data_IF_418957052439
#
_entry.id   IF_418957052439
#
_cell.length_a   1.000
_cell.length_b   1.000
_cell.length_c   1.000
_cell.angle_alpha   90.00
_cell.angle_beta   90.00
_cell.angle_gamma   90.00
#
_symmetry.space_group_name_H-M   'P 1'
#
loop_
_entity.id
_entity.type
_entity.pdbx_description
1 polymer ?
#
# COMPACT_ATOMS: atom_id res chain seq x y z
N UNK A 1 19.43 33.02 25.05
CA UNK A 1 20.49 33.72 26.41
C UNK A 1 20.00 33.54 27.76
N UNK A 2 19.12 32.96 28.60
CA UNK A 2 18.92 32.75 29.58
C UNK A 2 19.05 32.03 30.96
N UNK A 3 20.19 30.72 30.38
CA UNK A 3 20.79 29.90 31.81
C UNK A 3 21.97 30.85 32.30
N UNK A 4 22.71 31.72 31.61
CA UNK A 4 24.01 32.51 31.86
C UNK A 4 23.31 33.68 32.72
N UNK A 5 21.69 34.23 32.45
CA UNK A 5 21.20 35.51 33.67
C UNK A 5 20.31 34.72 34.91
N UNK A 6 20.45 33.18 34.65
CA UNK A 6 19.90 32.19 36.04
C UNK A 6 20.92 32.08 37.03
N UNK A 7 22.01 32.53 36.96
CA UNK A 7 23.51 32.14 37.55
C UNK A 7 22.76 32.98 38.95
N UNK A 8 23.26 32.69 39.88
CA UNK A 8 23.27 33.57 41.32
C UNK A 8 24.66 34.21 40.95
N UNK A 9 24.93 35.35 42.13
CA UNK A 9 26.12 35.86 41.96
C UNK A 9 26.88 35.60 42.71
N UNK A 10 28.44 35.38 42.29
CA UNK A 10 30.09 34.52 42.66
C UNK A 10 29.52 32.99 42.91
N UNK A 11 28.78 32.50 41.55
CA UNK A 11 28.28 31.01 41.94
C UNK A 11 29.64 30.48 40.82
N UNK A 12 30.39 31.21 39.69
CA UNK A 12 31.59 30.70 38.57
C UNK A 12 32.56 31.84 39.20
N UNK A 13 33.61 31.21 39.85
CA UNK A 13 34.79 31.60 40.73
C UNK A 13 36.63 31.26 39.83
N UNK A 14 35.78 30.29 38.58
CA UNK A 14 36.66 29.73 37.97
C UNK A 14 36.05 29.67 35.75
N UNK A 15 37.08 29.92 35.36
CA UNK A 15 36.96 29.49 33.35
C UNK A 15 36.39 27.84 33.92
N UNK A 16 36.59 26.67 34.50
CA UNK A 16 36.78 25.60 34.90
C UNK A 16 35.19 25.35 35.11
N UNK A 17 34.62 26.15 36.26
CA UNK A 17 33.55 26.23 36.26
C UNK A 17 32.29 26.92 35.57
N UNK A 18 33.03 27.80 34.79
CA UNK A 18 32.19 28.17 33.63
C UNK A 18 31.61 27.09 32.49
N UNK A 19 33.17 26.23 32.42
CA UNK A 19 33.21 25.38 30.97
C UNK A 19 32.21 24.16 31.14
N UNK A 20 32.10 24.00 32.60
CA UNK A 20 31.39 23.07 33.48
C UNK A 20 30.11 23.03 32.63
N UNK A 21 29.59 24.28 33.44
CA UNK A 21 27.91 24.69 33.48
C UNK A 21 27.48 25.01 32.33
N UNK A 22 28.45 25.97 31.69
CA UNK A 22 27.81 26.15 29.72
C UNK A 22 28.08 24.65 28.99
N UNK A 23 28.95 23.63 29.25
CA UNK A 23 29.09 22.20 28.96
C UNK A 23 27.76 21.87 29.23
N UNK A 24 27.12 21.55 30.93
CA UNK A 24 26.05 21.17 31.15
C UNK A 24 24.62 21.51 30.50
N UNK A 25 24.56 22.72 30.34
CA UNK A 25 23.69 22.95 29.88
C UNK A 25 23.45 23.08 28.50
N UNK A 26 24.37 22.95 27.50
CA UNK A 26 24.52 22.31 25.74
C UNK A 26 24.89 21.24 25.81
N UNK A 27 25.51 20.42 26.33
CA UNK A 27 25.36 19.07 26.01
C UNK A 27 24.35 18.25 26.45
N UNK A 28 23.39 18.27 27.40
CA UNK A 28 21.93 17.89 27.63
C UNK A 28 21.08 18.38 26.12
N UNK A 29 21.55 20.00 25.44
CA UNK A 29 20.92 20.39 24.35
C UNK A 29 21.30 19.55 23.01
N UNK A 30 22.90 19.39 23.43
CA UNK A 30 23.41 18.43 22.25
C UNK A 30 22.48 17.33 21.22
N UNK A 31 21.84 17.56 20.51
CA UNK A 31 20.98 16.47 19.58
C UNK A 31 21.57 15.14 18.96
N UNK A 32 21.13 14.10 20.39
CA UNK A 32 21.89 13.00 20.32
C UNK A 32 22.18 12.20 18.88
N UNK A 33 22.62 12.02 18.53
CA UNK A 33 22.88 11.24 17.04
C UNK A 33 21.63 9.89 16.65
N UNK A 34 21.62 9.98 16.04
CA UNK A 34 20.37 8.76 15.76
C UNK A 34 21.41 7.99 15.22
N UNK A 35 20.73 6.82 15.48
CA UNK A 35 21.02 5.42 15.59
C UNK A 35 20.32 4.45 15.07
N UNK A 36 20.91 3.17 14.80
CA UNK A 36 19.71 2.08 13.59
C UNK A 36 18.31 1.90 14.77
N UNK A 37 18.80 2.25 16.32
CA UNK A 37 17.77 1.31 16.60
C UNK A 37 16.66 2.88 16.58
N UNK A 38 16.47 4.11 16.22
CA UNK A 38 15.99 5.22 16.61
C UNK A 38 15.48 4.92 14.70
N UNK A 39 15.87 4.27 14.25
CA UNK A 39 15.51 4.07 12.43
C UNK A 39 14.57 3.19 12.22
N UNK A 40 14.79 1.89 13.51
CA UNK A 40 14.02 0.85 13.31
C UNK A 40 12.48 1.21 14.05
N UNK A 41 12.20 2.16 14.51
CA UNK A 41 11.34 2.85 15.71
C UNK A 41 10.55 3.39 14.32
N UNK A 42 10.70 3.70 13.32
CA UNK A 42 10.37 4.48 11.85
C UNK A 42 9.18 3.02 11.26
N UNK A 43 8.05 3.11 11.77
CA UNK A 43 6.63 2.32 11.10
C UNK A 43 6.18 3.42 10.34
N UNK A 44 5.30 2.64 9.45
CA UNK A 44 4.41 3.24 8.44
C UNK A 44 2.56 2.94 9.34
N UNK A 45 2.44 4.09 9.78
CA UNK A 45 0.99 4.16 10.33
C UNK A 45 -0.32 3.69 9.36
N UNK A 46 -1.15 3.23 10.15
CA UNK A 46 -2.47 2.92 9.52
C UNK A 46 -2.81 3.60 8.13
N UNK A 47 -2.98 4.93 8.64
CA UNK A 47 -3.51 5.82 7.46
C UNK A 47 -2.69 6.34 6.73
N UNK A 48 -0.83 6.10 7.32
CA UNK A 48 0.16 6.78 6.55
C UNK A 48 0.07 6.54 4.73
N UNK A 49 0.52 7.44 3.63
CA UNK A 49 0.65 7.18 2.81
C UNK A 49 2.34 6.57 2.84
N UNK A 50 2.49 6.10 1.47
CA UNK A 50 4.21 5.49 1.34
C UNK A 50 4.87 6.49 1.28
N UNK A 51 4.42 7.89 0.67
CA UNK A 51 5.83 8.86 0.34
C UNK A 51 5.87 9.37 1.87
N UNK A 52 4.84 9.70 2.64
CA UNK A 52 5.08 9.75 4.28
C UNK A 52 5.91 9.57 5.08
N UNK A 53 5.69 8.15 4.90
CA UNK A 53 6.53 6.85 5.55
C UNK A 53 8.02 6.93 4.56
N UNK A 54 8.12 7.19 3.70
CA UNK A 54 9.72 7.24 3.10
C UNK A 54 9.99 8.61 3.51
N UNK A 55 9.58 10.05 3.70
CA UNK A 55 9.74 11.78 3.92
C UNK A 55 10.49 11.06 5.57
N UNK A 56 9.67 10.53 6.32
CA UNK A 56 10.27 10.60 7.86
C UNK A 56 11.33 9.45 8.00
N UNK A 57 11.11 8.42 7.09
CA UNK A 57 12.68 7.51 6.93
C UNK A 57 13.92 8.00 6.52
N UNK A 58 13.71 8.65 5.19
CA UNK A 58 15.30 9.04 5.02
C UNK A 58 15.89 10.06 5.79
N UNK A 59 14.77 11.15 5.98
CA UNK A 59 15.03 12.50 6.95
C UNK A 59 15.73 11.76 8.16
N UNK A 60 15.40 10.68 8.93
CA UNK A 60 16.42 9.93 10.02
C UNK A 60 17.61 9.39 9.04
N UNK A 61 17.53 8.56 8.52
CA UNK A 61 18.84 7.53 7.61
C UNK A 61 19.83 8.46 7.29
N UNK A 62 19.37 9.47 6.82
CA UNK A 62 20.65 10.78 6.35
C UNK A 62 21.44 10.99 7.52
N UNK A 63 20.59 11.28 8.67
CA UNK A 63 21.79 11.16 10.23
C UNK A 63 22.64 10.14 11.11
N UNK A 64 22.28 9.13 10.35
CA UNK A 64 22.78 7.56 10.96
C UNK A 64 23.78 7.69 10.33
N UNK A 65 25.17 7.42 10.71
CA UNK A 65 26.40 7.57 10.45
C UNK A 65 27.26 6.18 9.75
N UNK A 66 28.04 6.00 9.32
CA UNK A 66 28.88 5.19 9.49
C UNK A 66 27.91 3.23 9.02
N UNK A 67 26.95 3.54 8.79
CA UNK A 67 25.98 2.13 8.65
C UNK A 67 26.01 1.27 7.21
N UNK A 68 26.03 0.34 7.41
CA UNK A 68 25.45 -1.03 5.95
C UNK A 68 24.12 -0.49 5.45
N UNK A 69 24.38 -0.04 4.10
CA UNK A 69 22.82 -0.14 3.46
C UNK A 69 21.59 -1.05 3.06
N UNK A 70 22.68 -2.33 3.10
CA UNK A 70 21.46 -3.09 3.20
C UNK A 70 20.60 -3.38 3.81
N UNK A 71 21.11 -3.17 5.65
CA UNK A 71 20.85 -2.92 6.79
C UNK A 71 19.73 -1.75 6.96
N UNK A 72 19.63 -0.65 6.56
CA UNK A 72 18.63 0.56 6.15
C UNK A 72 17.85 -0.50 5.36
N UNK A 73 17.95 -0.84 3.99
CA UNK A 73 16.97 -1.38 3.05
C UNK A 73 16.07 -2.26 4.10
N UNK A 74 16.81 -3.28 4.62
CA UNK A 74 16.08 -4.21 5.58
C UNK A 74 15.45 -3.70 6.53
N UNK A 75 15.50 -2.32 7.34
CA UNK A 75 14.75 -1.58 8.27
C UNK A 75 13.64 -1.16 7.92
N UNK A 76 13.73 -0.18 6.29
CA UNK A 76 12.67 0.14 5.85
C UNK A 76 11.76 -1.27 5.37
N UNK A 77 12.16 -2.33 5.18
CA UNK A 77 11.07 -3.14 4.78
C UNK A 77 10.41 -3.85 5.75
N UNK A 78 11.02 -3.80 6.91
CA UNK A 78 10.32 -4.12 8.19
C UNK A 78 8.97 -3.21 8.67
N UNK A 79 9.82 -1.72 8.31
CA UNK A 79 8.62 -0.92 8.97
C UNK A 79 7.49 -0.46 8.01
N UNK A 80 7.71 -1.12 7.19
CA UNK A 80 6.20 -1.22 5.93
C UNK A 80 4.68 -1.72 6.63
N UNK A 81 3.67 -1.15 6.40
CA UNK A 81 2.53 -2.05 6.83
C UNK A 81 2.46 -3.84 6.24
N UNK A 82 2.40 -4.43 6.69
CA UNK A 82 2.32 -5.65 6.02
C UNK A 82 0.82 -6.03 4.97
N UNK A 83 0.08 -5.48 5.11
CA UNK A 83 -0.86 -5.35 4.49
C UNK A 83 -0.76 -4.57 3.03
N UNK A 84 0.04 -4.23 2.20
CA UNK A 84 0.44 -3.37 1.59
C UNK A 84 0.59 -4.39 0.16
N UNK A 85 0.58 -3.80 -1.08
CA UNK A 85 1.52 -4.57 -2.26
C UNK A 85 2.65 -4.22 -2.66
N UNK A 86 2.71 -3.32 -2.01
CA UNK A 86 4.32 -2.55 -2.33
C UNK A 86 5.48 -4.03 -1.08
N UNK A 87 4.46 -3.73 0.26
CA UNK A 87 5.46 -5.07 0.97
C UNK A 87 5.80 -6.05 0.54
N UNK A 88 4.63 -6.55 -0.21
CA UNK A 88 4.33 -7.93 -1.12
C UNK A 88 5.33 -8.14 -2.41
N UNK A 89 5.64 -6.88 -2.75
CA UNK A 89 6.47 -6.99 -4.00
C UNK A 89 7.78 -6.87 -3.53
N UNK A 90 8.55 -6.10 -2.84
CA UNK A 90 9.62 -6.51 -2.13
C UNK A 90 9.69 -7.73 -1.87
N UNK A 91 9.25 -8.82 -0.70
CA UNK A 91 9.45 -9.75 -0.38
C UNK A 91 9.58 -10.91 -1.29
N UNK A 92 8.97 -10.38 -2.80
CA UNK A 92 8.88 -11.32 -4.22
C UNK A 92 10.33 -10.91 -4.67
N UNK A 93 11.21 -10.21 -4.03
CA UNK A 93 12.07 -9.73 -5.46
C UNK A 93 12.88 -8.48 -4.47
N UNK A 94 13.94 -8.93 -3.99
CA UNK A 94 14.55 -7.71 -2.68
C UNK A 94 15.35 -6.73 -3.53
N UNK A 95 15.03 -5.49 -2.61
CA UNK A 95 16.22 -4.50 -3.69
C UNK A 95 17.67 -4.26 -3.52
N UNK A 96 18.14 -4.50 -4.17
CA UNK A 96 19.58 -4.28 -4.36
C UNK A 96 20.47 -3.23 -3.52
N UNK A 97 19.95 -2.12 -3.12
CA UNK A 97 20.34 -1.07 -2.52
C UNK A 97 19.18 -0.40 -1.91
N UNK A 98 19.79 0.71 -1.61
CA UNK A 98 18.49 1.88 -1.32
C UNK A 98 18.13 2.84 -1.91
N UNK A 99 18.70 3.00 -3.37
CA UNK A 99 18.60 3.65 -4.83
C UNK A 99 17.11 2.97 -5.36
N UNK A 100 17.69 1.52 -5.55
CA UNK A 100 16.65 0.71 -6.47
C UNK A 100 15.42 0.93 -5.32
N UNK A 101 15.53 0.38 -3.74
CA UNK A 101 14.42 0.50 -3.31
C UNK A 101 13.71 1.81 -2.94
N UNK A 102 14.20 3.16 -3.10
CA UNK A 102 13.15 3.96 -3.53
C UNK A 102 13.07 5.14 -4.85
N UNK A 103 13.56 3.98 -5.88
CA UNK A 103 13.09 4.09 -7.38
C UNK A 103 11.57 2.81 -7.40
N UNK A 104 11.47 1.97 -7.20
CA UNK A 104 10.52 0.97 -7.03
C UNK A 104 9.39 1.97 -5.81
N UNK A 105 9.81 2.62 -4.80
CA UNK A 105 8.49 3.03 -4.05
C UNK A 105 8.03 4.33 -4.88
N UNK A 106 8.41 5.18 -5.56
CA UNK A 106 8.20 5.93 -6.43
C UNK A 106 7.32 5.61 -7.16
N UNK A 107 7.39 4.38 -8.01
CA UNK A 107 6.55 3.68 -9.09
C UNK A 107 5.70 3.45 -8.15
N UNK A 108 5.32 2.90 -7.55
CA UNK A 108 4.24 2.76 -6.49
C UNK A 108 3.30 3.77 -5.92
N UNK A 109 4.06 4.73 -5.33
CA UNK A 109 3.51 6.30 -4.98
C UNK A 109 2.38 7.02 -5.83
N UNK A 110 3.01 6.75 -7.12
CA UNK A 110 1.88 7.59 -8.21
C UNK A 110 1.19 6.29 -8.88
N UNK A 111 1.40 5.21 -8.58
CA UNK A 111 -0.02 3.82 -8.90
C UNK A 111 -1.42 4.27 -7.61
N UNK A 112 -0.41 4.37 -6.27
CA UNK A 112 -1.44 4.57 -5.44
C UNK A 112 -2.35 5.91 -5.71
N UNK A 113 -1.71 7.42 -5.58
CA UNK A 113 -1.94 8.23 -6.25
C UNK A 113 -3.30 8.34 -6.98
N UNK A 114 -2.49 7.69 -8.34
CA UNK A 114 -3.56 7.58 -9.54
C UNK A 114 -4.54 6.83 -9.40
N UNK A 115 -4.83 5.69 -8.09
CA UNK A 115 -5.85 4.87 -7.81
C UNK A 115 -6.69 5.72 -6.95
N UNK A 116 -6.31 6.17 -6.25
CA UNK A 116 -7.27 7.17 -5.63
C UNK A 116 -7.81 8.31 -6.03
N UNK A 117 -7.51 8.99 -7.22
CA UNK A 117 -7.64 9.88 -8.38
C UNK A 117 -9.55 9.48 -8.49
N UNK A 118 -8.84 7.89 -9.49
CA UNK A 118 -10.08 7.25 -9.97
C UNK A 118 -11.00 6.68 -9.34
N UNK A 119 -10.93 6.51 -7.91
CA UNK A 119 -11.93 6.26 -7.07
C UNK A 119 -12.93 7.70 -6.45
N UNK A 120 -12.37 8.87 -6.40
CA UNK A 120 -12.61 9.80 -6.19
C UNK A 120 -13.63 10.66 -6.93
N UNK A 121 -13.21 10.46 -8.58
CA UNK A 121 -14.09 10.26 -9.95
C UNK A 121 -15.57 9.75 -9.95
N UNK A 122 -14.93 8.39 -9.38
CA UNK A 122 -15.99 7.57 -9.87
C UNK A 122 -17.27 7.63 -8.50
N UNK A 123 -16.82 8.58 -7.08
CA UNK A 123 -17.62 8.73 -5.97
C UNK A 123 -18.27 9.66 -6.12
N UNK A 124 -18.01 10.64 -7.76
CA UNK A 124 -18.70 12.11 -7.95
C UNK A 124 -19.58 11.75 -8.56
N UNK A 125 -19.71 10.42 -9.55
CA UNK A 125 -20.76 10.68 -10.46
C UNK A 125 -21.72 9.05 -10.34
N UNK A 126 -22.64 9.17 -8.90
CA UNK A 126 -23.68 8.28 -8.95
C UNK A 126 -24.89 8.43 -9.98
N UNK A 127 -24.67 8.08 -11.44
CA UNK A 127 -25.81 8.45 -12.61
C UNK A 127 -26.87 7.70 -11.65
N UNK A 128 -27.42 8.74 -11.66
CA UNK A 128 -29.52 8.30 -11.88
C UNK A 128 -29.48 7.56 -12.95
N UNK A 129 -29.60 6.01 -12.77
CA UNK A 129 -30.55 5.43 -13.68
C UNK A 129 -32.03 5.74 -14.10
N UNK A 130 -32.56 6.69 -14.72
CA UNK A 130 -34.17 7.04 -14.74
C UNK A 130 -35.01 6.04 -15.01
N UNK A 131 -36.01 5.56 -14.10
CA UNK A 131 -36.94 4.65 -13.98
C UNK A 131 -37.39 4.67 -15.59
N UNK A 132 -37.79 4.62 -16.90
CA UNK A 132 -38.77 4.67 -18.07
C UNK A 132 -38.62 3.23 -18.20
N UNK A 133 -39.69 2.24 -17.78
CA UNK A 133 -40.59 1.58 -18.68
C UNK A 133 -41.82 1.74 -18.26
N UNK A 134 -42.89 1.46 -18.67
CA UNK A 134 -44.14 1.32 -18.65
C UNK A 134 -45.20 0.45 -17.84
N UNK A 135 -46.30 0.74 -17.57
CA UNK A 135 -46.52 -0.51 -16.90
C UNK A 135 -47.04 -1.96 -17.48
N UNK A 136 -46.76 -2.86 -17.38
CA UNK A 136 -48.17 -4.27 -17.22
C UNK A 136 -48.14 -5.11 -15.59
N UNK A 137 -49.43 -5.67 -15.45
CA UNK A 137 -49.12 -6.42 -14.07
C UNK A 137 -49.72 -7.54 -14.48
N UNK A 138 -48.64 -8.35 -13.72
CA UNK A 138 -48.30 -9.71 -13.58
C UNK A 138 -47.55 -10.13 -12.18
N UNK A 139 -48.81 -10.20 -11.26
CA UNK A 139 -48.50 -11.44 -9.96
C UNK A 139 -46.90 -11.71 -9.49
N UNK A 140 -46.66 -10.91 -8.65
CA UNK A 140 -46.04 -11.64 -7.45
C UNK A 140 -46.23 -13.42 -6.77
N UNK A 141 -45.46 -14.24 -5.89
CA UNK A 141 -44.05 -14.33 -5.63
C UNK A 141 -44.01 -15.81 -5.03
N UNK A 142 -43.40 -16.43 -4.72
CA UNK A 142 -41.88 -16.05 -4.31
C UNK A 142 -40.53 -17.56 -4.55
N UNK A 143 -39.40 -16.90 -4.69
CA UNK A 143 -38.18 -17.93 -4.51
C UNK A 143 -37.99 -18.98 -4.38
N UNK A 144 -37.45 -19.50 -5.48
CA UNK A 144 -36.18 -19.84 -5.99
C UNK A 144 -35.29 -18.66 -7.01
N UNK A 145 -34.03 -19.64 -8.10
CA UNK A 145 -33.77 -19.41 -9.16
C UNK A 145 -32.83 -18.59 -9.39
N UNK A 146 -31.71 -18.29 -9.99
CA UNK A 146 -30.43 -17.59 -10.58
C UNK A 146 -31.87 -17.56 -11.84
N UNK A 147 -31.36 -15.80 -12.32
CA UNK A 147 -32.31 -14.65 -13.22
C UNK A 147 -31.33 -15.09 -14.31
N UNK A 148 -32.01 -15.48 -15.36
CA UNK A 148 -31.50 -15.28 -16.56
C UNK A 148 -30.25 -16.08 -17.06
N UNK A 149 -30.13 -17.18 -17.30
CA UNK A 149 -29.42 -17.23 -18.58
C UNK A 149 -29.47 -16.64 -19.97
N UNK A 150 -28.36 -16.05 -20.82
CA UNK A 150 -28.49 -15.60 -22.09
C UNK A 150 -29.72 -16.85 -23.19
N UNK A 151 -30.77 -16.68 -23.24
CA UNK A 151 -31.03 -18.03 -24.54
C UNK A 151 -30.07 -18.30 -25.14
N UNK A 152 -30.27 -19.49 -25.66
CA UNK A 152 -29.31 -19.82 -26.64
C UNK A 152 -29.57 -19.47 -28.05
N UNK A 153 -28.93 -18.87 -29.14
CA UNK A 153 -29.17 -18.60 -30.31
C UNK A 153 -29.47 -19.44 -31.51
N UNK A 154 -29.58 -20.75 -31.10
CA UNK A 154 -30.12 -21.82 -32.04
C UNK A 154 -30.83 -22.94 -30.72
N UNK A 155 -32.11 -23.81 -31.51
CA UNK A 155 -32.54 -24.66 -31.13
C UNK A 155 -31.73 -25.81 -30.13
N UNK A 156 -32.56 -26.64 -28.98
CA UNK A 156 -31.62 -27.91 -28.76
C UNK A 156 -31.04 -28.95 -30.31
N UNK A 157 -31.87 -29.13 -30.65
CA UNK A 157 -32.04 -30.13 -32.19
C UNK A 157 -30.91 -29.48 -33.24
N UNK A 158 -30.84 -27.96 -33.39
CA UNK A 158 -29.78 -27.48 -34.24
C UNK A 158 -28.53 -27.72 -33.32
N UNK A 159 -28.04 -27.18 -32.02
CA UNK A 159 -27.10 -27.61 -31.59
C UNK A 159 -26.52 -29.05 -31.48
N UNK A 160 -27.35 -29.91 -31.22
CA UNK A 160 -27.38 -31.30 -31.09
C UNK A 160 -26.46 -31.63 -32.36
N UNK A 161 -27.28 -31.32 -33.47
CA UNK A 161 -26.91 -31.57 -35.01
C UNK A 161 -25.88 -31.03 -35.14
N UNK A 162 -25.27 -30.21 -34.75
CA UNK A 162 -24.05 -29.05 -35.18
C UNK A 162 -22.70 -29.95 -34.59
N UNK A 163 -22.86 -30.50 -33.43
CA UNK A 163 -22.36 -31.53 -32.63
C UNK A 163 -21.62 -32.57 -32.69
N UNK A 164 -23.19 -33.26 -33.63
CA UNK A 164 -22.58 -34.19 -34.49
C UNK A 164 -21.90 -34.22 -35.93
N UNK A 165 -22.09 -33.23 -36.51
CA UNK A 165 -21.50 -32.87 -38.33
C UNK A 165 -19.82 -32.24 -37.25
N UNK A 166 -20.04 -31.90 -36.38
CA UNK A 166 -18.75 -31.31 -36.02
C UNK A 166 -17.74 -32.86 -36.32
N UNK A 167 -16.36 -32.86 -36.87
CA UNK A 167 -15.91 -33.76 -37.02
C UNK A 167 -15.07 -33.67 -35.35
N UNK A 168 -15.35 -34.37 -34.14
CA UNK A 168 -15.27 -34.51 -32.89
C UNK A 168 -14.01 -36.15 -33.12
N UNK A 169 -13.81 -36.30 -34.34
CA UNK A 169 -13.26 -37.75 -34.27
C UNK A 169 -11.63 -37.44 -34.62
N UNK A 170 -11.10 -36.39 -34.85
CA UNK A 170 -9.59 -36.39 -34.11
C UNK A 170 -9.09 -36.27 -33.01
N UNK A 171 -9.82 -35.79 -31.87
CA UNK A 171 -9.69 -35.64 -30.73
C UNK A 171 -10.65 -37.13 -29.76
N UNK A 172 -10.87 -37.85 -30.37
CA UNK A 172 -11.35 -39.37 -29.75
C UNK A 172 -12.89 -38.99 -28.97
N UNK A 173 -13.31 -37.54 -28.59
CA UNK A 173 -14.45 -37.44 -27.56
C UNK A 173 -15.61 -37.96 -28.28
N UNK A 174 -16.50 -38.63 -28.41
CA UNK A 174 -17.53 -38.97 -28.43
C UNK A 174 -18.64 -38.45 -26.83
N UNK A 175 -19.84 -38.00 -26.88
CA UNK A 175 -20.20 -37.05 -26.47
C UNK A 175 -21.66 -38.40 -25.70
N UNK A 176 -21.65 -38.65 -24.55
CA UNK A 176 -22.94 -39.67 -24.18
C UNK A 176 -23.97 -39.70 -24.38
N UNK A 177 -24.30 -40.76 -25.53
CA UNK A 177 -25.92 -40.72 -25.68
C UNK A 177 -26.73 -40.52 -24.29
N UNK A 178 -27.49 -40.06 -23.71
CA UNK A 178 -28.66 -40.30 -22.66
C UNK A 178 -28.26 -40.25 -21.68
N UNK A 179 -29.56 -39.95 -20.43
CA UNK A 179 -30.05 -40.25 -19.53
C UNK A 179 -31.10 -40.06 -19.21
N UNK A 180 -32.03 -41.19 -18.95
CA UNK A 180 -33.24 -40.89 -19.37
C UNK A 180 -34.41 -40.25 -18.20
#
# INVERSE_FOLDING_TARGET
MTWFKGLEDNFIDSWEELNKAFSSHFIARKHQPKTMASLSNILQGKDESLRNYIERFTREAIEVKGTNNKLKCYIFENGLRHDTKFKEKLGLKEPKDMQDLLSRAQCYINYEEKMLGERAEKNKNPLKREENSKEDKGRKTPRGNYIGYTPLNASRETILQECANAEFVEVGIRPSREIR
#
